data_IF_245007655528
#
_entry.id   IF_245007655528
#
_cell.length_a   1.000
_cell.length_b   1.000
_cell.length_c   1.000
_cell.angle_alpha   90.00
_cell.angle_beta   90.00
_cell.angle_gamma   90.00
#
_symmetry.space_group_name_H-M   'P 1'
#
loop_
_entity.id
_entity.type
_entity.pdbx_description
1 polymer ?
#
# COMPACT_ATOMS: atom_id res chain seq x y z
N UNK A 1 39.93 -64.07 -16.99
CA UNK A 1 38.26 -63.46 -16.82
C UNK A 1 37.57 -62.60 -15.62
N UNK A 2 38.07 -61.08 -15.37
CA UNK A 2 37.60 -59.87 -15.11
C UNK A 2 38.11 -58.95 -15.37
N UNK A 3 37.28 -58.22 -16.49
CA UNK A 3 37.44 -56.72 -16.73
C UNK A 3 37.04 -55.96 -15.54
N UNK A 4 37.83 -54.97 -14.88
CA UNK A 4 38.00 -53.68 -14.23
C UNK A 4 37.35 -52.66 -14.96
N UNK A 5 36.53 -52.25 -15.14
CA UNK A 5 35.98 -50.76 -15.66
C UNK A 5 36.64 -49.50 -14.58
N UNK A 6 37.54 -48.99 -15.21
CA UNK A 6 37.78 -47.78 -14.41
C UNK A 6 36.59 -46.86 -14.37
N UNK A 7 36.01 -46.34 -13.51
CA UNK A 7 35.44 -45.46 -13.35
C UNK A 7 35.93 -43.74 -12.56
N UNK A 8 36.02 -43.10 -13.71
CA UNK A 8 36.71 -41.23 -13.06
C UNK A 8 35.52 -40.94 -12.07
N UNK A 9 35.46 -40.77 -10.95
CA UNK A 9 35.13 -39.53 -10.36
C UNK A 9 35.27 -38.16 -10.59
N UNK A 10 34.52 -37.44 -11.02
CA UNK A 10 34.85 -36.18 -11.02
C UNK A 10 34.42 -35.21 -9.72
N UNK A 11 35.39 -35.09 -9.11
CA UNK A 11 34.94 -34.05 -8.75
C UNK A 11 34.07 -32.36 -8.76
N UNK A 12 32.77 -32.39 -8.76
CA UNK A 12 32.37 -31.51 -9.14
C UNK A 12 32.55 -30.06 -7.84
N UNK A 13 33.07 -29.23 -7.99
CA UNK A 13 33.32 -28.57 -7.13
C UNK A 13 32.12 -27.09 -7.10
N UNK A 14 31.20 -27.51 -6.43
CA UNK A 14 29.62 -26.71 -6.75
C UNK A 14 30.46 -25.50 -5.59
N UNK A 15 30.47 -24.74 -5.95
CA UNK A 15 30.68 -23.64 -5.31
C UNK A 15 29.27 -23.46 -5.27
N UNK A 16 29.06 -23.28 -3.50
CA UNK A 16 27.33 -22.62 -3.60
C UNK A 16 27.48 -21.11 -3.15
N UNK A 17 27.06 -21.12 -4.46
CA UNK A 17 26.53 -19.24 -4.40
C UNK A 17 25.41 -19.65 -2.88
N UNK A 18 25.68 -18.93 -2.19
CA UNK A 18 24.49 -18.24 -1.12
C UNK A 18 23.87 -17.47 -1.77
N UNK A 19 22.77 -17.67 -2.21
CA UNK A 19 21.79 -16.71 -2.86
C UNK A 19 21.60 -15.00 -1.53
N UNK A 20 22.29 -14.17 -2.02
CA UNK A 20 22.16 -12.84 -1.66
C UNK A 20 20.50 -12.61 -1.30
N UNK A 21 20.21 -12.78 0.02
CA UNK A 21 18.80 -12.47 -0.13
C UNK A 21 18.72 -10.62 0.04
N UNK A 22 18.80 -10.08 -0.98
CA UNK A 22 17.99 -8.88 -1.63
C UNK A 22 16.73 -8.42 -1.24
N UNK A 23 16.77 -7.62 -0.15
CA UNK A 23 15.78 -6.77 0.51
C UNK A 23 14.80 -6.36 0.21
N UNK A 24 13.94 -6.50 1.04
CA UNK A 24 12.34 -5.31 1.21
C UNK A 24 12.57 -4.08 0.52
N UNK A 25 11.89 -3.22 0.06
CA UNK A 25 11.63 -1.86 -0.38
C UNK A 25 12.54 -1.23 0.83
N UNK A 26 13.52 -0.68 1.02
CA UNK A 26 14.59 0.26 1.68
C UNK A 26 14.40 1.41 1.22
N UNK A 27 13.38 1.84 2.12
CA UNK A 27 13.09 3.62 2.17
C UNK A 27 14.62 4.26 2.54
N UNK A 28 14.98 5.22 1.53
CA UNK A 28 16.10 5.95 1.87
C UNK A 28 16.77 6.21 3.45
N UNK A 29 15.51 6.79 3.82
CA UNK A 29 15.44 7.25 5.51
C UNK A 29 15.63 6.39 6.40
N UNK A 30 14.63 4.80 6.12
CA UNK A 30 14.11 4.13 6.78
C UNK A 30 15.59 3.10 7.44
N UNK A 31 16.63 2.92 6.66
CA UNK A 31 18.30 2.53 6.82
C UNK A 31 18.94 2.86 8.28
N UNK A 32 18.95 1.43 9.27
CA UNK A 32 18.83 1.74 10.37
C UNK A 32 18.38 2.72 11.31
N UNK A 33 16.80 2.60 11.11
CA UNK A 33 16.08 3.49 12.03
C UNK A 33 15.20 1.97 12.93
N UNK A 34 15.09 2.60 14.01
CA UNK A 34 14.44 1.39 15.10
C UNK A 34 13.33 0.43 15.11
N UNK A 35 11.88 1.00 14.01
CA UNK A 35 11.15 0.69 13.54
C UNK A 35 11.33 0.16 11.82
N UNK A 36 12.55 0.43 11.80
CA UNK A 36 12.58 -0.20 9.90
C UNK A 36 12.46 -1.82 9.71
N UNK A 37 12.37 -2.92 10.41
CA UNK A 37 11.53 -4.07 10.02
C UNK A 37 10.41 -4.17 10.30
N UNK A 38 9.56 -3.04 11.34
CA UNK A 38 8.15 -3.05 10.57
C UNK A 38 8.04 -2.29 9.79
N UNK A 39 7.81 -1.34 9.50
CA UNK A 39 7.81 -0.48 8.46
C UNK A 39 8.29 -1.45 7.09
N UNK A 40 9.47 -1.99 6.62
CA UNK A 40 9.88 -2.80 6.08
C UNK A 40 8.39 -4.23 5.74
N UNK A 41 7.99 -4.73 7.35
CA UNK A 41 7.16 -5.84 6.77
C UNK A 41 5.70 -5.41 6.34
N UNK A 42 5.19 -4.14 7.23
CA UNK A 42 4.43 -3.75 6.90
C UNK A 42 3.80 -3.06 5.34
N UNK A 43 5.36 -2.90 4.84
CA UNK A 43 5.17 -2.51 3.10
C UNK A 43 5.37 -3.85 2.34
N UNK A 44 6.14 -4.77 2.71
CA UNK A 44 5.60 -6.08 2.03
C UNK A 44 4.59 -6.75 1.62
N UNK A 45 3.60 -6.36 2.83
CA UNK A 45 2.48 -6.80 2.68
C UNK A 45 1.31 -6.27 1.82
N UNK A 46 1.69 -4.73 1.46
CA UNK A 46 1.14 -3.94 0.57
C UNK A 46 0.46 -2.82 1.17
N UNK A 47 0.77 -2.91 2.70
CA UNK A 47 -0.49 -1.78 3.32
C UNK A 47 0.07 -0.58 3.61
N UNK A 48 1.08 -0.21 3.29
CA UNK A 48 1.37 1.16 2.90
C UNK A 48 2.79 1.25 2.16
N UNK A 49 2.94 2.51 1.35
CA UNK A 49 3.79 2.62 0.61
C UNK A 49 4.53 4.34 1.21
N UNK A 50 5.92 4.59 0.89
CA UNK A 50 6.75 5.89 0.94
C UNK A 50 5.86 6.89 0.26
N UNK A 51 6.97 7.89 0.13
CA UNK A 51 6.80 8.93 -0.82
C UNK A 51 7.58 8.80 -2.05
N UNK A 52 6.98 9.77 -3.45
CA UNK A 52 7.55 9.78 -4.61
C UNK A 52 9.11 10.11 -4.79
N UNK A 53 9.60 10.79 -3.42
CA UNK A 53 11.29 10.89 -3.06
C UNK A 53 11.80 9.53 -3.22
N UNK A 54 11.66 8.54 -2.48
CA UNK A 54 11.98 7.04 -1.77
C UNK A 54 12.23 7.36 -0.65
N UNK A 55 11.44 7.98 0.10
CA UNK A 55 11.52 8.62 1.56
C UNK A 55 10.21 7.69 2.10
N UNK A 56 10.44 7.24 3.45
CA UNK A 56 8.62 6.76 3.90
C UNK A 56 8.71 8.26 5.44
N UNK A 57 9.74 8.65 5.54
CA UNK A 57 9.66 9.72 6.15
C UNK A 57 8.93 9.13 7.47
N UNK A 58 9.75 8.00 8.57
CA UNK A 58 9.29 7.83 9.52
C UNK A 58 9.46 8.63 10.94
N UNK A 59 10.05 9.05 10.86
CA UNK A 59 9.50 10.23 11.63
C UNK A 59 8.49 11.40 11.84
N UNK A 60 8.09 11.50 10.77
CA UNK A 60 6.94 12.59 10.26
C UNK A 60 6.08 12.12 11.11
N UNK A 61 5.23 13.00 11.69
CA UNK A 61 3.84 12.92 12.44
C UNK A 61 2.90 12.95 11.47
N UNK A 62 1.62 12.02 12.30
CA UNK A 62 0.39 11.96 11.49
C UNK A 62 -0.74 13.10 11.94
N UNK A 63 -1.54 13.41 11.04
CA UNK A 63 -2.81 13.70 11.03
C UNK A 63 -3.23 12.95 11.23
N UNK A 64 -5.06 12.94 11.57
CA UNK A 64 -6.02 11.86 11.96
C UNK A 64 -6.51 11.30 10.46
N UNK A 65 -6.30 12.22 9.45
CA UNK A 65 -6.54 11.64 8.31
C UNK A 65 -5.75 10.68 7.69
N UNK A 66 -4.40 10.88 7.69
CA UNK A 66 -3.29 10.19 7.10
C UNK A 66 -3.33 8.61 8.21
N UNK A 67 -3.23 8.86 9.65
CA UNK A 67 -4.01 7.74 10.39
C UNK A 67 -4.83 6.60 9.54
N UNK A 68 -5.66 7.02 9.33
CA UNK A 68 -6.85 6.18 8.90
C UNK A 68 -6.47 5.86 7.64
N UNK A 69 -5.69 6.40 6.74
CA UNK A 69 -5.07 5.80 5.85
C UNK A 69 -4.54 4.63 5.63
N UNK A 70 -3.37 4.74 7.28
CA UNK A 70 -3.03 3.39 7.46
C UNK A 70 -3.23 2.06 7.54
N UNK A 71 -4.63 1.87 8.29
CA UNK A 71 -5.22 0.72 8.28
C UNK A 71 -6.32 0.48 7.46
N UNK A 72 -6.75 1.65 6.51
CA UNK A 72 -7.58 1.73 5.45
C UNK A 72 -7.58 -0.14 4.66
N UNK A 73 -6.62 -0.50 3.98
CA UNK A 73 -6.11 -1.24 3.48
C UNK A 73 -5.83 -2.93 4.08
N UNK A 74 -6.28 -2.31 5.82
CA UNK A 74 -6.53 -3.85 6.63
C UNK A 74 -7.82 -4.72 6.50
N UNK A 75 -8.67 -4.28 5.30
CA UNK A 75 -10.31 -4.91 5.09
C UNK A 75 -10.70 -5.26 5.89
N UNK A 76 -11.59 -4.25 6.85
CA UNK A 76 -12.02 -4.95 8.46
C UNK A 76 -13.80 -4.93 7.95
N UNK A 77 -14.01 -5.84 8.91
CA UNK A 77 -15.84 -5.68 8.88
C UNK A 77 -16.08 -4.14 9.16
N UNK A 78 -17.28 -4.10 8.87
CA UNK A 78 -18.39 -2.73 9.16
C UNK A 78 -19.27 -3.27 10.01
N UNK A 79 -18.68 -2.42 11.45
CA UNK A 79 -19.26 -2.81 12.52
C UNK A 79 -20.50 -1.80 13.57
N UNK A 80 -20.21 -0.73 12.87
CA UNK A 80 -21.07 0.50 13.14
C UNK A 80 -22.32 0.78 11.65
N UNK A 81 -22.13 -0.01 10.55
CA UNK A 81 -22.83 0.45 9.84
C UNK A 81 -23.25 2.21 9.59
N UNK A 82 -22.48 3.04 9.99
CA UNK A 82 -22.56 4.29 9.68
C UNK A 82 -21.85 4.99 9.09
N UNK A 83 -22.12 5.49 7.64
CA UNK A 83 -20.93 6.45 6.84
C UNK A 83 -20.25 7.51 7.35
N UNK A 84 -19.24 7.58 7.58
CA UNK A 84 -18.88 9.19 7.58
C UNK A 84 -19.91 10.53 6.83
N UNK A 85 -20.19 11.00 7.90
CA UNK A 85 -21.01 12.42 7.95
C UNK A 85 -20.67 13.30 8.81
N UNK A 86 -19.50 13.94 8.12
CA UNK A 86 -19.03 15.43 8.94
C UNK A 86 -18.79 16.40 8.42
N UNK A 87 -18.93 17.63 8.94
CA UNK A 87 -18.99 18.83 8.53
C UNK A 87 -17.72 20.10 7.84
N UNK A 88 -16.77 18.65 8.35
CA UNK A 88 -15.25 19.41 7.80
C UNK A 88 -14.72 18.28 6.88
N UNK A 89 -15.38 17.22 6.22
CA UNK A 89 -14.87 16.85 5.46
C UNK A 89 -16.02 16.25 4.25
N UNK A 90 -15.89 16.29 2.79
CA UNK A 90 -16.29 16.01 1.26
C UNK A 90 -16.14 14.99 0.82
N UNK A 91 -16.55 14.76 0.37
CA UNK A 91 -17.03 13.25 -0.44
C UNK A 91 -15.48 13.02 -1.42
N UNK A 92 -15.07 14.57 -1.47
CA UNK A 92 -13.75 14.23 -2.86
C UNK A 92 -12.37 14.85 -2.10
N UNK A 93 -12.28 14.51 -0.95
CA UNK A 93 -11.64 14.53 -0.33
C UNK A 93 -10.55 13.45 -0.64
N UNK A 94 -9.01 13.76 -0.43
CA UNK A 94 -8.72 11.55 -0.97
C UNK A 94 -8.35 10.87 0.25
N UNK A 95 -8.50 11.59 1.53
CA UNK A 95 -9.19 10.89 2.48
C UNK A 95 -10.45 10.30 3.02
N UNK A 96 -11.18 10.86 1.81
CA UNK A 96 -12.75 10.58 2.64
C UNK A 96 -13.09 8.97 2.55
N UNK A 97 -12.82 7.57 1.73
CA UNK A 97 -12.94 6.66 1.51
C UNK A 97 -12.29 5.70 2.86
N UNK A 98 -10.83 6.32 3.25
CA UNK A 98 -10.37 5.73 4.57
C UNK A 98 -10.89 6.33 5.76
N UNK A 99 -11.58 7.52 5.85
CA UNK A 99 -12.13 7.63 7.03
C UNK A 99 -13.74 7.38 7.12
N UNK A 100 -14.41 7.21 5.79
CA UNK A 100 -15.52 6.38 6.12
C UNK A 100 -15.59 5.01 6.34
N UNK A 101 -14.00 4.38 5.56
CA UNK A 101 -14.07 2.52 6.37
C UNK A 101 -13.58 2.75 7.82
N UNK A 102 -12.66 3.61 8.04
CA UNK A 102 -12.23 3.44 9.45
C UNK A 102 -13.50 4.12 10.77
N UNK A 103 -14.63 4.72 10.09
CA UNK A 103 -16.15 5.05 10.75
C UNK A 103 -16.85 3.70 11.19
N UNK A 104 -17.60 3.19 9.88
CA UNK A 104 -17.64 1.73 9.73
C UNK A 104 -17.23 0.73 10.61
N UNK A 105 -15.75 0.53 10.38
CA UNK A 105 -15.06 -0.77 11.34
C UNK A 105 -15.03 0.38 12.63
N UNK A 106 -15.61 1.22 13.18
CA UNK A 106 -15.72 1.44 14.40
C UNK A 106 -14.60 2.21 15.37
N UNK A 107 -13.45 2.49 13.90
CA UNK A 107 -11.71 2.88 14.67
C UNK A 107 -11.55 3.98 15.04
N UNK A 108 -12.63 4.27 14.00
CA UNK A 108 -12.49 6.19 14.46
C UNK A 108 -13.88 7.41 14.81
N UNK A 109 -14.23 7.70 15.73
CA UNK A 109 -15.38 8.88 15.30
C UNK A 109 -14.75 10.11 15.42
N UNK A 110 -16.06 11.21 15.22
CA UNK A 110 -15.64 12.39 15.02
C UNK A 110 -16.30 12.93 16.22
N UNK A 111 -16.04 14.47 16.20
CA UNK A 111 -16.12 15.29 17.70
C UNK A 111 -17.63 15.57 17.99
N UNK A 112 -18.10 15.81 19.23
CA UNK A 112 -19.40 16.03 19.11
C UNK A 112 -20.22 17.57 18.59
N UNK A 113 -19.50 18.41 17.67
CA UNK A 113 -19.55 19.49 16.72
C UNK A 113 -20.10 19.11 15.56
N UNK A 114 -20.43 17.46 15.18
CA UNK A 114 -19.77 17.30 13.83
C UNK A 114 -19.00 17.51 13.03
N UNK A 115 -17.40 16.88 13.51
CA UNK A 115 -16.31 17.62 12.74
C UNK A 115 -15.39 16.28 13.00
N UNK A 116 -14.31 16.05 12.15
CA UNK A 116 -13.55 14.96 12.10
C UNK A 116 -12.38 15.76 12.30
N UNK A 117 -12.37 16.71 11.86
CA UNK A 117 -10.53 17.39 12.13
C UNK A 117 -9.29 16.63 11.47
N UNK A 118 -9.56 16.69 9.85
CA UNK A 118 -8.55 15.62 9.08
C UNK A 118 -7.39 15.84 9.25
N UNK A 119 -6.82 17.62 9.58
CA UNK A 119 -5.66 18.22 9.49
C UNK A 119 -5.06 18.09 11.46
N UNK A 120 -5.73 17.37 12.08
CA UNK A 120 -5.34 18.11 13.01
C UNK A 120 -4.33 16.56 13.19
N UNK A 121 -2.77 16.69 13.38
CA UNK A 121 -1.93 15.77 14.19
C UNK A 121 -2.39 15.25 15.31
N UNK A 122 -2.37 13.90 15.38
CA UNK A 122 -2.78 12.94 16.17
C UNK A 122 -2.06 12.45 17.67
N UNK A 123 -2.10 12.72 18.84
CA UNK A 123 -1.22 12.17 19.66
C UNK A 123 -0.80 10.61 19.61
N UNK A 124 0.04 10.16 20.23
CA UNK A 124 -0.01 9.11 20.49
C UNK A 124 -0.84 8.02 21.76
N UNK A 125 -1.41 8.99 22.32
CA UNK A 125 -2.86 8.01 23.05
C UNK A 125 -3.96 8.12 21.81
N UNK A 126 -3.90 8.83 21.04
CA UNK A 126 -5.33 9.04 20.19
C UNK A 126 -5.04 7.81 19.16
N UNK A 127 -3.86 7.31 18.82
CA UNK A 127 -3.25 6.25 18.00
C UNK A 127 -3.50 4.99 18.98
N UNK A 128 -3.01 5.15 19.97
CA UNK A 128 -3.16 3.64 20.77
C UNK A 128 -4.49 3.34 20.81
N UNK A 129 -5.57 4.40 20.73
CA UNK A 129 -6.71 4.20 20.72
C UNK A 129 -7.29 3.86 19.99
N UNK A 130 -7.22 4.08 18.74
CA UNK A 130 -7.23 3.40 17.44
C UNK A 130 -7.34 2.15 17.18
N UNK A 131 -5.92 1.90 17.38
CA UNK A 131 -5.21 0.55 17.29
C UNK A 131 -5.77 -0.25 18.44
N UNK A 132 -6.51 0.05 19.39
CA UNK A 132 -6.51 -0.68 20.13
C UNK A 132 -8.14 -1.33 20.14
N UNK A 133 -8.57 -1.04 18.88
CA UNK A 133 -9.99 -1.20 18.33
C UNK A 133 -9.80 -2.69 17.75
N UNK A 134 -8.44 -3.19 17.18
CA UNK A 134 -8.43 -3.84 16.48
C UNK A 134 -7.88 -5.69 17.08
N UNK A 135 -7.49 -5.55 18.43
CA UNK A 135 -7.11 -6.02 19.40
C UNK A 135 -8.11 -6.48 20.55
N UNK A 136 -8.20 -7.85 20.91
CA UNK A 136 -8.93 -7.84 22.28
C UNK A 136 -7.88 -8.73 23.05
N UNK A 137 -6.47 -8.33 24.63
CA UNK A 137 -6.03 -9.39 25.58
C UNK A 137 -7.18 -9.67 26.34
N UNK A 138 -6.98 -10.93 26.75
CA UNK A 138 -7.67 -11.16 27.86
C UNK A 138 -7.45 -11.23 28.99
N UNK A 139 -5.39 -10.59 29.47
CA UNK A 139 -4.88 -9.83 30.29
C UNK A 139 -4.85 -8.30 30.60
N UNK A 140 -5.76 -7.78 29.73
CA UNK A 140 -5.40 -5.92 30.19
C UNK A 140 -5.70 -6.06 31.47
N UNK A 141 -6.50 -6.69 32.18
CA UNK A 141 -7.06 -6.17 33.23
C UNK A 141 -5.83 -6.14 34.87
N UNK A 142 -4.98 -7.13 34.25
CA UNK A 142 -4.38 -8.00 35.09
C UNK A 142 -2.61 -7.32 34.88
N UNK A 143 -2.44 -6.73 34.16
CA UNK A 143 -1.04 -6.16 33.01
C UNK A 143 -0.61 -5.28 34.21
N UNK A 144 0.68 -5.17 34.92
CA UNK A 144 1.12 -4.08 35.04
C UNK A 144 2.22 -3.54 34.07
N UNK A 145 1.56 -1.94 34.13
CA UNK A 145 2.63 -1.30 32.79
C UNK A 145 3.56 -0.65 33.30
N UNK A 146 4.93 -1.03 32.50
CA UNK A 146 6.23 -0.58 32.75
C UNK A 146 6.70 0.96 32.97
N UNK A 147 5.95 1.49 32.62
CA UNK A 147 5.79 2.92 32.13
C UNK A 147 6.08 4.19 33.10
N UNK A 148 6.90 4.93 33.37
CA UNK A 148 7.30 5.94 35.07
C UNK A 148 6.47 6.75 34.83
N UNK A 149 5.64 6.97 33.67
CA UNK A 149 4.65 8.11 33.77
C UNK A 149 2.94 7.58 33.51
N UNK A 150 2.75 5.74 34.58
CA UNK A 150 1.84 5.38 33.97
C UNK A 150 0.46 6.04 34.63
N UNK A 151 1.23 6.67 35.80
CA UNK A 151 -0.09 7.38 36.52
C UNK A 151 -0.43 8.49 36.25
N UNK A 152 0.04 9.65 34.89
CA UNK A 152 -0.30 10.31 33.93
C UNK A 152 -1.05 9.84 32.74
N UNK A 153 -1.70 8.47 32.75
CA UNK A 153 -2.72 7.97 31.85
C UNK A 153 -3.97 8.37 32.06
N UNK A 154 -5.02 9.34 31.28
CA UNK A 154 -5.56 9.76 31.12
C UNK A 154 -6.95 8.27 30.97
N UNK A 155 -8.15 8.07 32.29
CA UNK A 155 -8.55 7.45 32.31
C UNK A 155 -9.20 6.88 31.12
N UNK A 156 -9.68 7.54 30.29
CA UNK A 156 -10.36 7.42 28.67
C UNK A 156 -9.39 6.42 27.65
N UNK A 157 -8.23 6.69 27.81
CA UNK A 157 -6.90 5.72 26.97
C UNK A 157 -6.28 4.68 27.77
N UNK A 158 -6.44 4.58 29.23
CA UNK A 158 -6.09 3.64 30.03
C UNK A 158 -5.97 2.00 30.10
N UNK A 159 -7.64 1.95 29.34
CA UNK A 159 -7.78 0.54 29.08
C UNK A 159 -7.40 0.00 27.96
N UNK A 160 -7.01 1.17 27.05
CA UNK A 160 -6.41 0.55 25.74
C UNK A 160 -4.80 0.43 25.41
N UNK A 161 -4.40 1.33 26.55
CA UNK A 161 -3.15 1.09 26.73
C UNK A 161 -2.54 0.02 27.30
N UNK A 162 -3.03 -0.85 28.66
CA UNK A 162 -2.92 -2.05 28.91
C UNK A 162 -3.90 -2.85 28.00
N UNK A 163 -4.62 -3.01 27.31
CA UNK A 163 -4.51 -4.03 26.18
C UNK A 163 -3.65 -3.97 25.12
N UNK A 164 -3.45 -2.91 24.74
CA UNK A 164 -2.19 -3.32 23.34
C UNK A 164 -1.01 -3.46 24.65
N UNK A 165 -0.39 -3.06 25.68
CA UNK A 165 0.96 -3.63 26.02
C UNK A 165 -0.08 -5.12 26.79
N UNK A 166 -0.71 -5.50 27.10
CA UNK A 166 -0.99 -7.09 27.13
C UNK A 166 -1.01 -7.80 25.92
N UNK A 167 -1.19 -7.47 24.93
CA UNK A 167 -1.05 -7.80 23.41
C UNK A 167 0.29 -8.08 22.68
N UNK A 168 1.30 -7.53 23.55
CA UNK A 168 2.75 -7.21 23.07
C UNK A 168 2.75 -6.17 22.04
N UNK A 169 1.49 -4.99 21.64
CA UNK A 169 1.50 -4.60 20.59
C UNK A 169 2.26 -3.13 20.50
N UNK A 170 2.04 -2.94 21.71
CA UNK A 170 3.21 -1.89 22.47
C UNK A 170 4.20 -2.32 24.02
N UNK A 171 5.20 -1.98 24.11
CA UNK A 171 6.07 -2.20 24.54
C UNK A 171 6.76 -1.29 25.64
N UNK A 172 8.07 -1.15 26.01
CA UNK A 172 8.67 -0.11 26.68
C UNK A 172 9.29 1.27 25.96
N UNK A 173 8.96 2.50 25.72
CA UNK A 173 9.24 3.71 24.92
C UNK A 173 10.55 3.23 26.00
N UNK A 174 11.43 4.36 24.90
CA UNK A 174 12.47 5.23 25.57
C UNK A 174 12.31 5.84 26.71
N UNK A 175 13.70 5.69 27.59
CA UNK A 175 13.35 6.41 29.20
C UNK A 175 12.38 5.66 30.10
N UNK A 176 11.65 4.91 29.55
CA UNK A 176 10.01 3.58 30.22
C UNK A 176 9.60 4.77 30.19
N UNK A 177 8.92 5.79 29.34
CA UNK A 177 7.87 6.74 29.34
C UNK A 177 7.26 6.14 28.16
N UNK A 178 5.61 6.15 28.33
CA UNK A 178 4.60 6.00 27.23
C UNK A 178 4.92 7.49 26.60
N UNK A 179 4.82 9.02 27.23
CA UNK A 179 4.59 10.30 26.72
C UNK A 179 3.32 10.30 25.91
N UNK A 180 2.43 9.88 26.20
CA UNK A 180 1.18 9.76 25.17
C UNK A 180 0.31 10.90 24.20
N UNK A 181 0.60 12.58 25.32
CA UNK A 181 0.33 13.51 24.56
C UNK A 181 0.92 14.33 23.61
N UNK A 182 2.20 13.20 23.09
CA UNK A 182 3.08 13.65 22.05
C UNK A 182 2.82 13.21 20.54
N UNK A 183 2.74 14.29 19.90
CA UNK A 183 2.65 13.35 18.37
C UNK A 183 3.05 12.21 18.13
N UNK A 184 2.34 10.75 17.07
CA UNK A 184 2.67 10.22 17.01
C UNK A 184 3.27 9.84 15.76
N UNK A 185 4.42 9.66 15.73
CA UNK A 185 5.02 9.38 14.25
C UNK A 185 4.71 8.23 13.07
N UNK A 186 4.70 8.86 11.70
CA UNK A 186 4.66 7.59 10.75
C UNK A 186 5.03 5.78 11.19
N UNK A 187 6.07 6.37 11.58
CA UNK A 187 7.07 4.85 11.64
C UNK A 187 6.48 3.94 13.03
N UNK A 188 5.82 5.07 14.12
CA UNK A 188 5.51 4.24 15.46
C UNK A 188 3.87 3.69 15.10
N UNK A 189 3.34 4.90 14.16
CA UNK A 189 1.94 3.82 13.71
C UNK A 189 2.03 2.55 13.16
N UNK A 190 2.91 2.40 12.17
CA UNK A 190 3.15 1.27 11.59
C UNK A 190 3.73 0.29 12.45
N UNK A 191 4.46 0.02 13.18
CA UNK A 191 4.53 -0.53 14.42
C UNK A 191 3.89 -1.25 15.13
N UNK A 192 2.81 -0.38 15.29
CA UNK A 192 1.34 -0.77 16.30
C UNK A 192 0.68 -1.77 15.69
N UNK A 193 0.39 -1.16 13.80
CA UNK A 193 -0.51 -2.01 13.26
C UNK A 193 0.29 -3.30 12.32
N UNK A 194 1.96 -3.49 12.70
CA UNK A 194 1.89 -4.51 11.98
C UNK A 194 2.25 -5.35 13.37
N UNK A 195 2.80 -4.97 14.53
CA UNK A 195 2.28 -5.99 15.68
C UNK A 195 1.72 -6.93 15.90
N UNK A 196 0.04 -5.45 15.68
CA UNK A 196 -1.62 -6.16 15.51
C UNK A 196 -1.53 -7.58 14.49
N UNK A 197 -1.17 -7.01 13.81
CA UNK A 197 -1.20 -8.40 12.45
C UNK A 197 -0.08 -9.65 12.95
N UNK A 198 1.13 -9.43 13.46
CA UNK A 198 1.58 -10.42 14.18
C UNK A 198 0.98 -11.22 15.42
N UNK A 199 0.10 -10.62 16.09
CA UNK A 199 -0.60 -10.78 17.21
C UNK A 199 -1.75 -11.95 17.39
N UNK A 200 -2.38 -11.38 16.10
CA UNK A 200 -3.89 -11.93 15.61
C UNK A 200 -3.96 -12.19 14.58
N UNK A 201 -4.28 -13.25 13.97
CA UNK A 201 -4.31 -14.12 12.79
C UNK A 201 -5.46 -13.42 12.37
N UNK A 202 -5.16 -12.06 11.92
CA UNK A 202 -6.87 -11.60 10.77
C UNK A 202 -6.96 -12.74 9.65
N UNK A 203 -7.99 -12.85 9.22
CA UNK A 203 -8.56 -13.54 8.27
C UNK A 203 -7.82 -12.57 7.27
N UNK A 204 -6.81 -12.52 6.40
CA UNK A 204 -6.19 -11.98 5.46
C UNK A 204 -6.31 -12.54 4.46
N UNK A 205 -7.67 -13.55 4.36
CA UNK A 205 -8.21 -14.26 3.20
C UNK A 205 -8.71 -12.81 2.32
N UNK A 206 -7.96 -13.29 1.24
CA UNK A 206 -7.95 -12.17 0.39
C UNK A 206 -6.69 -11.30 -0.07
N UNK A 207 -5.62 -11.12 0.55
CA UNK A 207 -4.28 -10.67 0.86
C UNK A 207 -3.36 -11.71 0.85
N UNK A 208 -3.74 -12.82 1.61
CA UNK A 208 -2.89 -13.83 2.42
C UNK A 208 -2.95 -15.02 1.37
N UNK A 209 -3.08 -15.17 -0.09
CA UNK A 209 -3.09 -16.55 -0.79
C UNK A 209 -1.68 -16.77 -1.67
N UNK A 210 -0.89 -15.48 -1.24
CA UNK A 210 0.64 -15.21 -1.84
C UNK A 210 1.81 -15.57 -0.47
N UNK A 211 1.34 -15.76 0.71
CA UNK A 211 2.36 -16.08 1.76
C UNK A 211 1.94 -17.43 2.78
N UNK A 212 1.08 -18.17 2.33
CA UNK A 212 1.13 -19.91 2.35
C UNK A 212 1.12 -20.81 1.61
N UNK A 213 2.05 -20.98 0.59
CA UNK A 213 2.85 -22.17 0.26
C UNK A 213 4.83 -22.02 0.27
N UNK A 214 4.92 -21.97 1.21
CA UNK A 214 6.02 -23.04 1.23
C UNK A 214 5.83 -24.01 1.04
N UNK A 215 5.90 -24.97 -0.46
CA UNK A 215 5.37 -26.02 -0.76
C UNK A 215 5.30 -26.02 -2.15
N UNK A 216 6.15 -25.76 -3.14
CA UNK A 216 6.35 -27.03 -4.31
C UNK A 216 4.98 -26.04 -5.60
N UNK A 217 6.03 -26.20 -6.82
CA UNK A 217 5.41 -25.65 -7.89
C UNK A 217 5.09 -24.64 -8.66
N UNK A 218 5.73 -23.95 -9.03
CA UNK A 218 6.32 -23.40 -10.47
C UNK A 218 5.02 -21.90 -11.01
N UNK A 219 5.36 -21.34 -10.55
CA UNK A 219 4.70 -19.75 -11.74
C UNK A 219 5.67 -18.86 -11.59
N UNK A 220 6.33 -18.63 -12.31
CA UNK A 220 7.57 -17.59 -12.57
C UNK A 220 6.92 -15.89 -12.27
N UNK A 221 7.26 -15.48 -10.90
CA UNK A 221 7.30 -14.14 -10.49
C UNK A 221 8.32 -13.25 -11.44
N UNK A 222 8.22 -12.16 -12.01
CA UNK A 222 8.80 -10.90 -12.48
C UNK A 222 9.44 -10.72 -11.55
N UNK A 223 10.47 -10.42 -11.03
CA UNK A 223 11.58 -9.87 -10.01
C UNK A 223 11.38 -7.95 -10.71
N UNK A 224 10.60 -7.18 -9.87
CA UNK A 224 10.97 -5.95 -10.44
C UNK A 224 11.50 -4.85 -9.40
N UNK A 225 12.38 -3.82 -10.00
CA UNK A 225 12.88 -2.54 -8.90
C UNK A 225 12.10 -2.13 -8.21
N UNK A 226 12.31 -1.94 -6.75
CA UNK A 226 11.57 -1.20 -5.89
C UNK A 226 10.57 -0.42 -5.86
N UNK A 227 11.21 0.41 -6.82
CA UNK A 227 9.71 1.54 -7.26
C UNK A 227 8.93 1.65 -8.28
N UNK A 228 9.28 0.02 -9.16
CA UNK A 228 8.19 -0.13 -10.19
C UNK A 228 7.60 -1.07 -9.74
N UNK A 229 5.97 -0.86 -9.73
CA UNK A 229 5.02 -1.63 -9.49
C UNK A 229 4.38 -2.37 -10.88
N UNK A 230 5.16 -2.07 -12.01
CA UNK A 230 4.97 -3.59 -13.09
C UNK A 230 5.47 -2.40 -13.84
N UNK A 231 5.39 -3.29 -15.44
CA UNK A 231 5.63 -3.22 -16.51
C UNK A 231 4.21 -3.50 -17.54
N UNK A 232 4.32 -1.99 -18.09
CA UNK A 232 3.14 -2.25 -19.31
C UNK A 232 3.83 -2.36 -20.27
N UNK A 233 3.30 -3.25 -21.17
CA UNK A 233 3.83 -3.38 -22.92
C UNK A 233 2.55 -3.78 -23.50
N UNK A 234 2.78 -2.58 -24.88
CA UNK A 234 1.47 -2.43 -25.94
C UNK A 234 2.04 -2.49 -27.32
N UNK A 235 2.78 -3.90 -27.58
CA UNK A 235 3.35 -3.86 -28.76
C UNK A 235 2.88 -3.04 -30.23
N UNK A 236 1.47 -2.86 -30.30
CA UNK A 236 0.90 -1.98 -31.50
C UNK A 236 1.53 -0.53 -31.36
N UNK A 237 2.03 -0.13 -30.45
CA UNK A 237 2.40 1.50 -30.00
C UNK A 237 3.19 1.30 -29.64
N UNK A 238 4.05 0.25 -29.87
CA UNK A 238 5.79 0.27 -29.07
C UNK A 238 6.03 0.88 -27.81
N UNK A 239 5.31 0.27 -27.07
CA UNK A 239 5.44 0.14 -25.56
C UNK A 239 5.89 -1.03 -24.80
N UNK A 240 7.40 -1.10 -24.67
CA UNK A 240 7.86 -2.16 -24.77
C UNK A 240 8.54 -3.06 -23.25
N UNK A 241 7.87 -2.68 -22.32
CA UNK A 241 8.05 -3.30 -21.14
C UNK A 241 8.99 -1.59 -20.20
N UNK A 242 7.56 -0.58 -20.24
CA UNK A 242 7.47 0.64 -19.76
C UNK A 242 7.40 0.36 -18.37
N UNK A 243 8.36 0.58 -17.65
CA UNK A 243 8.36 0.82 -15.67
C UNK A 243 6.97 1.77 -15.58
N UNK A 244 6.13 1.05 -14.79
CA UNK A 244 5.18 1.90 -14.16
C UNK A 244 5.56 2.15 -11.89
N UNK A 245 5.41 3.22 -11.96
CA UNK A 245 5.55 3.94 -10.61
C UNK A 245 4.24 4.43 -10.07
N UNK A 246 4.32 4.24 -8.89
CA UNK A 246 3.25 4.68 -7.80
C UNK A 246 3.64 6.15 -7.91
N UNK A 247 2.07 7.29 -7.80
CA UNK A 247 2.12 8.34 -8.39
C UNK A 247 2.05 9.06 -9.52
N UNK A 248 0.96 10.48 -9.85
CA UNK A 248 0.56 10.63 -10.71
C UNK A 248 1.25 12.15 -11.34
N UNK A 249 2.50 12.36 -10.21
CA UNK A 249 2.90 13.80 -10.25
C UNK A 249 4.21 14.35 -11.12
N UNK A 250 4.27 15.34 -11.41
CA UNK A 250 5.22 15.53 -12.60
C UNK A 250 6.77 14.82 -12.22
N UNK A 251 7.20 14.02 -11.14
CA UNK A 251 8.62 13.89 -11.31
C UNK A 251 7.88 12.10 -11.51
N UNK A 252 7.20 11.31 -10.94
CA UNK A 252 7.55 10.48 -11.62
C UNK A 252 6.97 10.77 -12.95
N UNK A 253 6.04 10.64 -13.58
CA UNK A 253 5.66 10.65 -14.82
C UNK A 253 7.37 11.22 -15.93
N UNK A 254 7.62 11.75 -15.69
CA UNK A 254 9.23 12.34 -16.28
C UNK A 254 10.28 11.03 -16.30
N UNK A 255 10.09 9.77 -15.68
CA UNK A 255 10.92 8.73 -15.32
C UNK A 255 10.22 7.71 -15.63
N UNK A 256 8.60 7.19 -15.71
CA UNK A 256 8.02 6.38 -15.93
C UNK A 256 6.81 6.72 -16.22
N UNK A 257 5.71 5.81 -16.38
CA UNK A 257 4.37 5.71 -16.37
C UNK A 257 4.11 5.77 -14.66
N UNK A 258 3.08 7.06 -14.75
CA UNK A 258 3.07 6.74 -13.18
C UNK A 258 1.26 6.02 -13.33
N UNK A 259 0.99 5.81 -11.90
CA UNK A 259 -0.13 4.92 -11.11
C UNK A 259 -0.97 5.86 -10.71
N UNK A 260 -2.22 5.97 -10.32
CA UNK A 260 -3.12 7.12 -9.91
C UNK A 260 -2.83 5.90 -8.52
N UNK A 261 -2.75 6.63 -7.05
CA UNK A 261 -2.68 5.72 -5.65
C UNK A 261 -4.02 5.57 -5.60
N UNK A 262 -5.19 5.94 -5.78
CA UNK A 262 -6.69 5.95 -5.86
C UNK A 262 -7.06 5.00 -6.45
N UNK A 263 -6.52 4.51 -7.31
CA UNK A 263 -7.01 2.86 -8.05
C UNK A 263 -6.24 1.64 -7.82
N UNK A 264 -6.90 0.62 -8.35
CA UNK A 264 -6.78 -0.59 -7.76
C UNK A 264 -4.62 -0.70 -8.38
N UNK A 265 -4.24 -2.16 -7.49
CA UNK A 265 -2.69 -1.96 -7.64
C UNK A 265 -2.84 -3.23 -8.58
N UNK A 266 -3.98 -4.29 -8.42
CA UNK A 266 -3.88 -5.18 -9.49
C UNK A 266 -5.49 -5.50 -9.05
N UNK A 267 -6.18 -6.08 -8.19
CA UNK A 267 -7.52 -6.50 -8.45
C UNK A 267 -8.42 -5.23 -8.51
N UNK A 268 -9.06 -5.22 -9.70
CA UNK A 268 -10.31 -3.82 -10.35
C UNK A 268 -9.84 -3.03 -10.86
N UNK A 269 -10.12 -1.92 -10.93
CA UNK A 269 -9.42 -0.85 -12.11
C UNK A 269 -8.42 -0.25 -12.18
N UNK A 270 -7.34 -0.64 -12.46
CA UNK A 270 -5.89 -0.09 -12.36
C UNK A 270 -5.50 0.95 -13.33
N UNK A 271 -5.30 1.69 -12.87
CA UNK A 271 -5.48 3.57 -13.95
C UNK A 271 -3.97 4.23 -13.61
N UNK A 272 -3.36 4.57 -15.06
CA UNK A 272 -2.09 5.21 -15.49
C UNK A 272 -2.33 5.93 -15.97
N UNK A 273 -1.22 7.14 -15.85
CA UNK A 273 -1.01 8.31 -16.59
C UNK A 273 0.34 8.05 -17.22
N UNK A 274 1.06 9.05 -18.44
CA UNK A 274 1.98 10.04 -18.67
C UNK A 274 1.53 10.81 -19.55
N UNK A 275 2.72 11.76 -19.78
CA UNK A 275 3.13 12.66 -20.84
C UNK A 275 2.72 11.88 -22.15
N UNK A 276 2.26 12.61 -23.19
CA UNK A 276 1.84 12.57 -24.53
C UNK A 276 2.87 13.03 -25.63
N UNK A 277 3.99 13.78 -24.71
CA UNK A 277 5.53 13.82 -25.35
C UNK A 277 6.44 13.64 -24.36
N UNK A 278 8.13 14.39 -25.16
CA UNK A 278 9.18 15.08 -24.13
C UNK A 278 9.72 13.70 -23.63
N UNK A 279 9.21 12.72 -22.98
CA UNK A 279 9.41 11.87 -22.09
C UNK A 279 9.83 10.48 -22.74
N UNK A 280 10.89 9.49 -22.34
CA UNK A 280 11.40 8.43 -22.65
C UNK A 280 10.43 6.84 -22.33
N UNK A 281 9.45 7.17 -21.04
CA UNK A 281 8.60 6.57 -21.15
C UNK A 281 7.08 7.29 -21.07
N UNK A 282 6.96 7.49 -22.50
CA UNK A 282 5.78 8.59 -22.34
C UNK A 282 4.33 7.49 -23.20
N UNK A 283 3.37 8.22 -23.46
CA UNK A 283 2.20 7.61 -23.96
C UNK A 283 2.06 8.53 -25.28
N UNK A 284 3.06 8.94 -26.32
CA UNK A 284 2.77 9.78 -27.51
C UNK A 284 1.75 9.07 -28.36
N UNK A 285 1.95 7.65 -28.24
CA UNK A 285 1.32 6.92 -29.74
C UNK A 285 0.05 6.30 -29.05
N UNK A 286 -0.27 6.88 -27.83
CA UNK A 286 -1.85 6.33 -27.10
C UNK A 286 -2.94 6.83 -28.39
N UNK A 287 -2.35 7.90 -28.70
CA UNK A 287 -3.76 8.10 -29.93
C UNK A 287 -3.74 7.26 -31.46
N UNK A 288 -3.02 6.23 -31.50
CA UNK A 288 -2.82 5.13 -32.37
C UNK A 288 -3.24 3.98 -31.67
N UNK A 289 -3.59 3.37 -30.57
CA UNK A 289 -4.16 2.47 -30.24
C UNK A 289 -5.91 2.71 -30.85
N UNK A 290 -5.80 0.72 -30.51
CA UNK A 290 -7.42 0.57 -31.62
C UNK A 290 -8.01 -0.19 -30.40
N UNK A 291 -9.50 -0.28 -30.16
CA UNK A 291 -10.34 -1.63 -29.70
C UNK A 291 -9.61 -2.27 -30.27
N UNK A 292 -9.81 -3.80 -29.67
CA UNK A 292 -9.67 -5.17 -29.88
C UNK A 292 -7.62 -5.06 -29.48
N UNK A 293 -6.88 -4.17 -29.29
CA UNK A 293 -5.81 -4.36 -28.90
C UNK A 293 -4.95 -4.95 -27.91
N UNK A 294 -3.98 -5.60 -28.00
CA UNK A 294 -3.49 -6.22 -26.31
C UNK A 294 -3.18 -5.26 -25.48
N UNK A 295 -3.18 -5.27 -24.09
CA UNK A 295 -2.09 -4.77 -23.38
C UNK A 295 -1.88 -5.93 -22.24
N UNK A 296 -0.80 -5.74 -21.79
CA UNK A 296 0.14 -6.35 -20.55
C UNK A 296 0.51 -5.46 -19.99
N UNK A 297 0.10 -5.95 -18.41
CA UNK A 297 0.61 -5.72 -17.06
C UNK A 297 1.32 -6.71 -16.58
N UNK A 298 2.61 -6.97 -16.16
CA UNK A 298 3.18 -7.54 -15.87
C UNK A 298 3.51 -6.97 -14.02
N UNK A 299 3.20 -7.27 -13.23
CA UNK A 299 3.46 -6.87 -11.77
C UNK A 299 3.91 -7.86 -11.12
N UNK A 300 4.47 -7.89 -9.43
CA UNK A 300 4.81 -8.52 -8.66
C UNK A 300 3.82 -9.76 -7.80
N UNK A 301 2.37 -9.60 -8.44
CA UNK A 301 1.25 -10.33 -8.17
C UNK A 301 1.12 -11.36 -9.60
N UNK A 302 1.65 -11.47 -10.51
CA UNK A 302 1.75 -12.04 -11.96
C UNK A 302 1.46 -10.90 -13.42
N UNK A 303 1.15 -11.25 -14.36
CA UNK A 303 0.74 -10.93 -15.68
C UNK A 303 -0.58 -11.15 -15.84
N UNK A 304 -0.91 -9.93 -16.23
CA UNK A 304 -2.52 -9.99 -16.71
C UNK A 304 -2.52 -9.39 -18.39
N UNK A 305 -3.35 -10.52 -19.08
CA UNK A 305 -3.69 -9.82 -20.36
C UNK A 305 -4.83 -8.97 -20.53
N UNK A 306 -5.17 -7.79 -21.46
CA UNK A 306 -6.49 -6.87 -21.26
C UNK A 306 -6.74 -6.73 -22.58
N UNK A 307 -7.84 -6.68 -23.10
CA UNK A 307 -7.85 -6.17 -24.55
C UNK A 307 -8.28 -4.65 -24.62
N UNK A 308 -7.83 -3.48 -25.60
CA UNK A 308 -8.61 -2.40 -25.16
C UNK A 308 -10.25 -2.42 -25.87
N UNK A 309 -10.93 -1.79 -25.13
CA UNK A 309 -12.66 -1.59 -25.15
C UNK A 309 -12.83 -0.53 -25.33
N UNK A 310 -12.63 0.91 -24.42
CA UNK A 310 -12.75 1.92 -24.53
C UNK A 310 -11.30 2.63 -25.37
N UNK A 311 -11.92 3.86 -25.96
CA UNK A 311 -10.88 4.77 -26.50
C UNK A 311 -12.17 5.89 -26.56
N UNK A 312 -11.72 7.47 -25.53
CA UNK A 312 -12.77 8.47 -25.59
C UNK A 312 -12.15 9.55 -25.09
N UNK A 313 -12.35 10.71 -25.44
CA UNK A 313 -11.79 11.98 -24.71
C UNK A 313 -12.56 12.53 -23.66
N UNK A 314 -11.70 12.89 -22.66
CA UNK A 314 -12.92 12.98 -21.50
C UNK A 314 -11.84 14.63 -20.88
N UNK A 315 -13.12 15.70 -20.27
CA UNK A 315 -12.31 16.61 -19.89
C UNK A 315 -11.09 16.32 -18.72
N UNK A 316 -10.24 17.30 -18.41
CA UNK A 316 -9.46 17.14 -17.54
C UNK A 316 -9.65 17.53 -15.75
N UNK A 317 -11.00 17.41 -15.64
CA UNK A 317 -11.34 17.27 -14.87
C UNK A 317 -12.67 15.97 -14.22
N UNK A 318 -12.34 15.33 -15.39
CA UNK A 318 -13.51 14.09 -14.81
C UNK A 318 -12.53 12.97 -14.84
N UNK A 319 -12.36 12.34 -14.14
CA UNK A 319 -11.64 11.15 -13.28
C UNK A 319 -12.97 10.20 -12.78
N UNK A 320 -14.42 9.89 -13.59
CA UNK A 320 -15.26 9.21 -12.86
C UNK A 320 -14.91 7.24 -13.26
N UNK A 321 -14.46 7.53 -14.33
CA UNK A 321 -13.83 6.19 -15.17
C UNK A 321 -12.26 5.64 -14.57
N UNK A 322 -11.57 6.31 -13.81
CA UNK A 322 -10.67 6.48 -13.10
C UNK A 322 -11.24 5.67 -11.28
N UNK A 323 -11.93 5.78 -11.51
CA UNK A 323 -12.51 6.15 -9.47
C UNK A 323 -13.35 4.79 -9.51
N UNK A 324 -14.20 4.72 -10.22
CA UNK A 324 -15.46 3.96 -10.35
C UNK A 324 -15.01 2.36 -10.23
N UNK A 325 -15.61 1.51 -8.80
CA UNK A 325 -15.14 -0.13 -8.97
C UNK A 325 -16.08 -0.76 -10.03
N UNK A 326 -15.03 -1.15 -10.37
CA UNK A 326 -16.11 -2.78 -11.60
C UNK A 326 -16.08 -3.96 -11.11
N UNK A 327 -16.63 -5.05 -11.13
CA UNK A 327 -16.51 -6.10 -11.25
C UNK A 327 -15.86 -6.80 -11.91
N UNK A 328 -15.46 -6.17 -12.54
CA UNK A 328 -14.26 -6.42 -13.91
C UNK A 328 -12.72 -5.98 -13.65
N UNK A 329 -11.78 -6.81 -13.31
CA UNK A 329 -10.25 -6.55 -13.57
C UNK A 329 -10.27 -5.31 -14.92
N UNK A 330 -10.19 -4.09 -15.18
CA UNK A 330 -9.83 -3.16 -15.92
C UNK A 330 -8.30 -2.18 -15.72
N UNK A 331 -8.07 -1.86 -16.91
CA UNK A 331 -6.68 -0.88 -16.88
C UNK A 331 -7.23 0.31 -17.74
N UNK A 332 -7.26 1.39 -16.86
CA UNK A 332 -6.99 2.92 -17.26
C UNK A 332 -6.05 3.65 -17.90
N UNK A 333 -5.70 4.31 -18.85
CA UNK A 333 -5.03 4.87 -19.36
C UNK A 333 -4.85 6.23 -20.00
N UNK A 334 -4.34 7.36 -19.47
CA UNK A 334 -4.69 8.80 -19.43
C UNK A 334 -3.50 9.39 -19.90
N UNK A 335 -3.78 9.96 -20.88
CA UNK A 335 -1.94 11.45 -21.49
C UNK A 335 -3.08 12.44 -22.29
N UNK A 336 -2.75 13.66 -21.99
CA UNK A 336 -3.09 15.02 -23.22
C UNK A 336 -3.23 14.83 -24.15
N UNK A 337 -4.24 15.54 -24.55
CA UNK A 337 -4.42 15.48 -26.04
C UNK A 337 -3.47 16.91 -26.51
N UNK A 338 -2.44 16.56 -27.53
CA UNK A 338 -2.29 17.01 -28.63
C UNK A 338 -3.07 18.80 -29.21
N UNK A 339 -2.48 19.93 -28.23
CA UNK A 339 -3.10 21.03 -28.91
C UNK A 339 -5.22 21.24 -28.39
N UNK A 340 -4.95 20.61 -27.25
CA UNK A 340 -6.46 20.58 -26.57
C UNK A 340 -6.04 20.19 -24.98
N UNK A 341 -5.74 21.47 -24.36
CA UNK A 341 -5.42 21.62 -23.00
C UNK A 341 -6.47 21.25 -21.58
N UNK A 342 -7.61 21.03 -22.02
CA UNK A 342 -8.69 20.79 -20.98
C UNK A 342 -9.10 19.28 -21.47
N UNK A 343 -8.23 18.62 -22.44
CA UNK A 343 -9.22 17.68 -22.55
C UNK A 343 -7.52 16.30 -22.14
N UNK A 344 -8.26 14.78 -22.14
CA UNK A 344 -6.88 13.81 -22.00
C UNK A 344 -7.73 12.80 -23.07
N UNK A 345 -6.58 12.20 -23.56
CA UNK A 345 -7.28 10.62 -24.08
C UNK A 345 -7.38 9.72 -23.02
N UNK A 346 -8.02 8.83 -22.81
CA UNK A 346 -8.64 8.04 -22.10
C UNK A 346 -8.93 6.99 -22.88
N UNK A 347 -8.19 5.61 -22.37
CA UNK A 347 -7.82 4.57 -22.82
C UNK A 347 -8.62 3.50 -21.81
N UNK A 348 -9.47 2.64 -21.98
CA UNK A 348 -10.03 0.85 -21.43
C UNK A 348 -9.60 -0.26 -21.43
N UNK A 349 -8.50 -0.98 -21.00
CA UNK A 349 -8.97 -2.23 -21.30
C UNK A 349 -9.07 -3.22 -20.35
N UNK A 350 -10.21 -4.46 -20.65
CA UNK A 350 -10.29 -5.43 -19.62
C UNK A 350 -10.08 -6.69 -19.75
N UNK A 351 -9.76 -7.18 -18.73
CA UNK A 351 -8.89 -8.72 -18.57
C UNK A 351 -9.91 -9.67 -19.59
N UNK A 352 -8.86 -10.55 -19.64
CA UNK A 352 -9.71 -11.86 -21.13
C UNK A 352 -9.53 -12.42 -19.72
N UNK A 353 -10.74 -13.30 -20.04
CA UNK A 353 -11.44 -14.28 -18.56
C UNK A 353 -10.79 -15.73 -19.03
#
# INVERSE_FOLDING_TARGET
>A
MRMYKKISIGLILCAVLLPNIASAAAYSDITGHSDEKYVVGYSDLGLVSGYPDGTFRPDATLTRAEATVLFGKLNLPAINGKQADFRDIAKTDWFYDSVDTAVKSGLVSGYEDHTFRPQKTITRFEAISMVSKLVKSEKQNTVQLPYGDRDSIPSWVNGAVRNLYAAGVIDTYSGNRIAGNTPVTRSEMVKMLYKVLESYQFQLTGLSQAVKSTGTTGTTAVQLPHDILGYLTIERIGIKKYPVKDGADLATIKTAIGHFAESALWDGNVAFCAHNRDYKYDFRNLKNIKKGDKVIYETRFGTRTYTVSVIKAINETDWTDITTSDERNKLTMVTCIENEPTKRLLVQAVQQQ
#
